data_IF_115922516481
#
_entry.id   IF_115922516481
#
_cell.length_a   1.000
_cell.length_b   1.000
_cell.length_c   1.000
_cell.angle_alpha   90.00
_cell.angle_beta   90.00
_cell.angle_gamma   90.00
#
_symmetry.space_group_name_H-M   'P 1'
#
loop_
_entity.id
_entity.type
_entity.pdbx_description
1 polymer ?
#
# COMPACT_ATOMS: atom_id res chain seq x y z
N UNK A 1 9.56 -17.53 30.53
CA UNK A 1 8.14 -16.17 30.70
C UNK A 1 9.40 -14.58 31.09
N UNK A 2 8.78 -13.68 30.13
CA UNK A 2 9.28 -12.92 30.73
C UNK A 2 8.41 -11.83 31.51
N UNK A 3 9.32 -11.14 32.52
CA UNK A 3 8.91 -10.38 33.57
C UNK A 3 7.53 -9.15 33.22
N UNK A 4 6.96 -8.92 34.36
CA UNK A 4 6.03 -7.87 33.83
C UNK A 4 6.72 -6.17 33.27
N UNK A 5 6.50 -6.31 32.06
CA UNK A 5 6.91 -4.44 31.73
C UNK A 5 7.48 -4.79 30.75
N UNK A 6 8.74 -6.04 30.32
CA UNK A 6 9.43 -6.19 29.51
C UNK A 6 9.09 -6.24 28.15
N UNK A 7 10.08 -5.70 27.34
CA UNK A 7 10.19 -5.79 25.71
C UNK A 7 10.65 -6.51 25.69
N UNK A 8 10.03 -6.94 24.32
CA UNK A 8 10.51 -8.71 23.38
C UNK A 8 10.67 -7.96 22.21
N UNK A 9 11.30 -8.20 21.58
CA UNK A 9 11.32 -8.41 19.89
C UNK A 9 11.49 -9.10 19.41
N UNK A 10 10.49 -9.78 18.51
CA UNK A 10 11.04 -11.29 17.92
C UNK A 10 11.87 -11.47 16.65
N UNK A 11 12.44 -12.28 16.26
CA UNK A 11 12.58 -12.57 14.90
C UNK A 11 11.98 -11.94 13.92
N UNK A 12 12.46 -11.52 12.54
CA UNK A 12 12.38 -11.51 11.47
C UNK A 12 10.76 -12.26 11.11
N UNK A 13 9.80 -11.92 10.94
CA UNK A 13 8.61 -13.00 10.55
C UNK A 13 8.61 -13.27 9.08
N UNK A 14 9.41 -12.87 8.27
CA UNK A 14 9.88 -13.27 6.94
C UNK A 14 10.43 -14.19 6.76
N UNK A 15 11.19 -14.91 7.92
CA UNK A 15 12.19 -16.16 8.19
C UNK A 15 10.87 -17.30 7.91
N UNK A 16 9.82 -17.07 8.17
CA UNK A 16 8.52 -17.93 7.98
C UNK A 16 7.98 -17.82 6.44
N UNK A 17 7.70 -18.74 5.46
CA UNK A 17 7.21 -18.04 4.39
C UNK A 17 5.96 -18.22 4.34
N UNK A 18 4.94 -17.97 5.28
CA UNK A 18 3.75 -18.48 5.91
C UNK A 18 3.35 -17.20 6.12
N UNK A 19 4.46 -15.74 6.41
CA UNK A 19 4.08 -14.69 6.48
C UNK A 19 3.48 -14.32 5.03
N UNK A 20 4.34 -14.37 4.41
CA UNK A 20 3.95 -13.66 2.80
C UNK A 20 2.89 -14.78 1.81
N UNK A 21 2.90 -15.60 2.86
CA UNK A 21 1.97 -16.90 1.73
C UNK A 21 2.44 -17.59 1.08
N UNK A 22 3.78 -17.06 0.55
CA UNK A 22 4.74 -17.66 -0.76
C UNK A 22 5.88 -17.66 -0.26
N UNK A 23 7.14 -17.96 -0.86
CA UNK A 23 8.11 -17.99 -1.29
C UNK A 23 9.03 -18.32 -2.56
N UNK A 24 10.16 -18.05 -2.79
CA UNK A 24 11.26 -18.08 -4.04
C UNK A 24 11.91 -19.46 -3.79
N UNK A 25 11.59 -20.34 -4.31
CA UNK A 25 13.12 -21.73 -4.60
C UNK A 25 13.77 -21.21 -5.06
N UNK A 26 14.81 -22.04 -5.21
CA UNK A 26 16.09 -22.18 -5.88
C UNK A 26 16.32 -21.19 -7.32
N UNK A 27 15.17 -21.62 -7.81
CA UNK A 27 15.19 -21.68 -9.43
C UNK A 27 14.24 -19.98 -9.23
N UNK A 28 14.16 -19.41 -7.91
CA UNK A 28 13.67 -18.14 -8.31
C UNK A 28 11.96 -18.01 -8.59
N UNK A 29 10.98 -19.29 -8.75
CA UNK A 29 9.88 -19.66 -8.85
C UNK A 29 8.97 -19.14 -7.80
N UNK A 30 8.10 -18.44 -8.05
CA UNK A 30 6.63 -18.73 -6.38
C UNK A 30 6.31 -19.60 -6.41
N UNK A 31 6.66 -20.15 -5.29
CA UNK A 31 5.70 -21.49 -4.50
C UNK A 31 5.12 -21.11 -3.45
N UNK A 32 3.58 -21.04 -3.37
CA UNK A 32 2.67 -21.01 -2.53
C UNK A 32 2.73 -21.54 -1.19
N UNK A 33 3.06 -21.17 0.00
CA UNK A 33 2.69 -22.28 1.26
C UNK A 33 1.43 -22.94 2.07
N UNK A 34 1.16 -24.14 1.74
CA UNK A 34 -0.13 -24.64 2.13
C UNK A 34 -0.95 -23.66 3.52
N UNK A 35 -2.08 -23.56 2.82
CA UNK A 35 -2.84 -23.15 3.99
C UNK A 35 -2.73 -23.40 5.29
N UNK A 36 -2.47 -24.80 5.28
CA UNK A 36 -2.85 -25.29 6.35
C UNK A 36 -1.52 -24.59 7.79
N UNK A 37 -0.60 -24.94 7.15
CA UNK A 37 1.14 -24.14 7.76
C UNK A 37 0.67 -22.71 7.70
N UNK A 38 -0.12 -21.83 7.11
CA UNK A 38 -0.18 -20.20 7.59
C UNK A 38 -1.05 -20.20 8.63
N UNK A 39 -2.06 -21.24 8.61
CA UNK A 39 -3.53 -21.63 9.55
C UNK A 39 -2.60 -21.55 11.19
N UNK A 40 -1.87 -22.62 11.14
CA UNK A 40 -0.73 -22.74 12.21
C UNK A 40 0.06 -22.05 12.66
N UNK A 41 0.63 -20.94 11.95
CA UNK A 41 1.67 -19.87 12.11
C UNK A 41 0.88 -18.95 12.44
N UNK A 42 -0.49 -18.63 12.29
CA UNK A 42 -1.69 -17.65 12.76
C UNK A 42 -1.99 -17.83 14.06
N UNK A 43 -1.79 -19.06 14.24
CA UNK A 43 -2.62 -19.16 15.77
C UNK A 43 -1.53 -18.98 16.57
N UNK A 44 -0.24 -19.14 16.33
CA UNK A 44 1.11 -19.36 17.03
C UNK A 44 0.87 -17.94 17.29
N UNK A 45 0.79 -16.49 15.89
CA UNK A 45 1.05 -15.38 16.56
C UNK A 45 0.14 -15.04 17.49
N UNK A 46 -0.99 -15.50 17.18
CA UNK A 46 -2.34 -14.92 18.05
C UNK A 46 -2.09 -15.49 19.36
N UNK A 47 -1.24 -16.59 19.95
CA UNK A 47 -1.43 -17.10 21.38
C UNK A 47 -0.22 -16.39 21.90
N UNK A 48 0.39 -15.04 21.61
CA UNK A 48 1.70 -14.23 21.91
C UNK A 48 0.94 -13.49 22.83
N UNK A 49 0.04 -13.15 22.66
CA UNK A 49 -0.72 -11.68 23.51
C UNK A 49 -2.22 -11.73 23.00
N UNK A 50 -2.95 -10.92 24.60
CA UNK A 50 -4.64 -10.49 24.18
C UNK A 50 -4.99 -9.62 23.57
N UNK A 51 -4.10 -9.04 22.99
CA UNK A 51 -4.44 -7.87 22.85
C UNK A 51 -3.52 -7.58 21.51
N UNK A 52 -4.02 -7.08 20.15
CA UNK A 52 -3.10 -7.26 19.03
C UNK A 52 -3.24 -5.29 18.57
N UNK A 53 -1.74 -4.60 18.44
CA UNK A 53 -1.70 -3.00 18.22
C UNK A 53 -1.17 -3.17 16.42
N UNK A 54 -2.03 -3.23 15.10
CA UNK A 54 -0.88 -2.70 14.10
C UNK A 54 -0.36 -1.12 14.17
N UNK A 55 0.95 -1.00 14.20
CA UNK A 55 1.73 0.47 13.73
C UNK A 55 2.61 0.30 12.74
N UNK A 56 2.25 -0.41 11.86
CA UNK A 56 2.89 -0.63 10.31
C UNK A 56 2.20 -0.51 9.03
N UNK A 57 1.82 0.96 8.58
CA UNK A 57 1.32 1.54 8.01
C UNK A 57 1.63 0.79 6.34
N UNK A 58 2.88 0.75 6.57
CA UNK A 58 3.25 0.71 5.07
C UNK A 58 3.40 -0.85 4.57
N UNK A 59 2.74 -1.98 5.83
CA UNK A 59 2.44 -3.16 5.39
C UNK A 59 1.23 -3.25 5.27
N UNK A 60 0.28 -2.52 5.32
CA UNK A 60 -1.14 -2.92 5.80
C UNK A 60 -2.31 -2.79 4.37
N UNK A 61 -1.59 -2.83 3.11
CA UNK A 61 -2.09 -3.33 2.05
C UNK A 61 -2.00 -4.22 1.52
N UNK A 62 -1.24 -5.31 2.10
CA UNK A 62 -0.85 -7.01 2.21
C UNK A 62 -1.52 -7.61 3.15
N UNK A 63 -2.17 -8.62 2.71
CA UNK A 63 -3.05 -9.71 3.05
C UNK A 63 -2.18 -10.78 3.65
N UNK A 64 -0.98 -10.05 4.52
CA UNK A 64 0.07 -11.09 5.34
C UNK A 64 -0.53 -11.59 6.50
N UNK A 65 0.10 -12.84 7.29
CA UNK A 65 -0.44 -13.34 8.10
C UNK A 65 -0.28 -12.04 9.62
N UNK A 66 0.95 -11.28 9.80
CA UNK A 66 1.07 -10.36 10.61
C UNK A 66 -0.04 -9.52 10.74
N UNK A 67 -0.56 -9.04 9.03
CA UNK A 67 -1.88 -8.25 9.10
C UNK A 67 -2.99 -8.58 9.43
N UNK A 68 -3.78 -9.97 9.15
CA UNK A 68 -4.86 -10.05 8.54
C UNK A 68 -5.11 -11.82 9.69
N UNK A 69 -4.13 -11.99 10.13
CA UNK A 69 -3.85 -13.43 10.74
C UNK A 69 -3.97 -13.79 12.06
N UNK A 70 -3.69 -12.23 12.66
CA UNK A 70 -4.00 -12.38 14.54
C UNK A 70 -5.31 -12.40 14.58
N UNK A 71 -6.21 -13.18 15.20
CA UNK A 71 -7.21 -13.44 15.70
C UNK A 71 -7.40 -13.70 17.51
N UNK A 72 -7.85 -12.27 17.38
CA UNK A 72 -7.99 -11.17 18.86
C UNK A 72 -9.36 -10.82 18.66
N UNK A 73 -9.84 -10.95 20.24
CA UNK A 73 -10.87 -9.56 20.18
C UNK A 73 -10.58 -8.28 19.94
N UNK A 74 -9.76 -7.78 20.72
CA UNK A 74 -9.16 -6.53 20.67
C UNK A 74 -8.09 -6.27 20.03
N UNK A 75 -8.51 -5.51 18.62
CA UNK A 75 -7.54 -5.14 17.38
C UNK A 75 -7.59 -3.45 17.71
N UNK A 76 -5.86 -3.07 17.69
CA UNK A 76 -6.61 -1.31 17.20
C UNK A 76 -5.12 -1.03 16.58
N UNK A 77 -5.53 0.10 15.82
CA UNK A 77 -4.45 0.59 15.39
C UNK A 77 -2.98 1.40 16.30
N UNK A 78 -1.79 1.15 16.23
CA UNK A 78 -0.82 2.03 16.97
C UNK A 78 -1.12 3.39 16.64
N UNK A 79 -0.49 4.58 16.75
CA UNK A 79 -0.10 6.01 17.09
C UNK A 79 -0.09 6.66 16.08
N UNK A 80 1.13 5.70 14.97
CA UNK A 80 1.34 6.03 13.50
C UNK A 80 0.57 5.55 12.54
N UNK A 81 0.17 4.41 12.75
CA UNK A 81 -1.58 3.90 12.01
C UNK A 81 -2.38 4.92 11.85
N UNK A 82 -2.89 5.19 12.71
CA UNK A 82 -4.12 6.17 13.82
C UNK A 82 -3.18 7.12 12.83
N UNK A 83 -2.41 7.91 13.30
CA UNK A 83 -1.71 9.33 12.08
C UNK A 83 -1.85 9.42 11.05
N UNK A 84 -1.29 8.54 10.22
CA UNK A 84 -1.91 8.17 8.50
C UNK A 84 -3.22 7.82 8.13
N UNK A 85 -3.87 7.34 9.18
CA UNK A 85 -5.31 7.31 8.68
C UNK A 85 -6.29 8.34 8.62
N UNK A 86 -5.92 9.04 9.82
CA UNK A 86 -6.19 10.84 10.33
C UNK A 86 -6.21 10.95 9.21
N UNK A 87 -4.87 11.41 8.80
CA UNK A 87 -4.33 12.42 7.30
C UNK A 87 -5.31 12.01 6.72
N UNK A 88 -5.58 10.87 5.98
CA UNK A 88 -5.63 10.28 4.37
C UNK A 88 -7.62 10.57 4.64
N UNK A 89 -8.05 10.32 6.10
CA UNK A 89 -9.51 10.57 5.63
C UNK A 89 -9.81 11.88 5.65
N UNK A 90 -8.71 13.01 6.26
CA UNK A 90 -9.36 14.19 6.07
C UNK A 90 -9.38 15.06 4.51
N UNK A 91 -8.41 14.13 3.97
CA UNK A 91 -7.75 14.48 2.49
C UNK A 91 -8.71 14.32 1.94
N UNK A 92 -9.43 12.88 1.96
CA UNK A 92 -10.21 11.93 1.10
C UNK A 92 -12.14 11.91 1.35
N UNK A 93 -12.35 12.03 2.22
CA UNK A 93 -13.65 11.79 3.11
C UNK A 93 -14.73 13.08 2.97
N UNK A 94 -13.75 14.55 3.89
CA UNK A 94 -13.87 15.91 4.00
C UNK A 94 -12.80 16.55 3.92
N UNK A 95 -12.22 17.24 2.75
CA UNK A 95 -11.52 17.60 2.45
C UNK A 95 -11.75 19.21 2.65
N UNK A 96 -10.78 19.62 3.55
CA UNK A 96 -10.87 21.43 3.46
C UNK A 96 -10.74 21.81 2.15
N UNK A 97 -11.73 22.78 1.67
CA UNK A 97 -11.35 23.45 0.07
C UNK A 97 -11.28 24.86 -0.04
N UNK A 98 -9.70 25.04 -0.82
CA UNK A 98 -9.86 24.80 -1.94
C UNK A 98 -9.41 23.09 -1.91
N UNK A 99 -9.09 21.85 -2.24
CA UNK A 99 -8.23 20.77 -2.19
C UNK A 99 -7.30 20.42 -3.06
N UNK A 100 -6.10 20.37 -3.59
CA UNK A 100 -5.59 20.56 -5.07
C UNK A 100 -4.62 19.75 -4.09
N UNK A 101 -4.49 18.02 -5.83
CA UNK A 101 -3.88 17.39 -5.81
C UNK A 101 -2.77 17.63 -6.65
N UNK A 102 -1.93 17.09 -6.58
CA UNK A 102 -0.25 17.36 -6.93
C UNK A 102 -0.06 15.82 -7.72
N UNK A 103 0.01 15.55 -8.50
CA UNK A 103 0.66 14.27 -9.09
C UNK A 103 1.53 14.26 -10.34
N UNK A 104 2.75 13.78 -10.16
CA UNK A 104 3.82 13.83 -10.86
C UNK A 104 4.28 11.85 -11.41
N UNK A 105 5.14 11.74 -12.03
CA UNK A 105 5.46 10.33 -12.11
C UNK A 105 6.08 10.30 -13.76
N UNK A 106 6.68 9.30 -14.17
CA UNK A 106 7.43 9.16 -15.54
C UNK A 106 5.62 8.58 -16.27
N UNK A 107 5.56 7.51 -16.25
CA UNK A 107 4.08 6.59 -16.20
C UNK A 107 2.98 7.11 -16.14
N UNK A 108 1.83 7.72 -16.76
CA UNK A 108 0.62 7.70 -17.00
C UNK A 108 0.19 6.33 -16.40
N UNK A 109 0.03 5.48 -17.29
CA UNK A 109 -0.78 4.16 -16.84
C UNK A 109 -0.63 3.14 -15.58
N UNK A 110 0.45 3.93 -14.59
CA UNK A 110 0.48 3.30 -13.37
C UNK A 110 -0.55 4.37 -12.60
N UNK A 111 -0.72 5.37 -12.73
CA UNK A 111 -1.70 6.49 -12.13
C UNK A 111 -2.66 6.42 -13.02
N UNK A 112 -3.35 5.64 -13.87
CA UNK A 112 -4.71 5.73 -14.11
C UNK A 112 -5.92 6.08 -12.59
N UNK A 113 -5.48 4.94 -12.34
CA UNK A 113 -6.62 4.39 -11.09
C UNK A 113 -6.72 5.44 -10.00
N UNK A 114 -5.50 6.48 -9.56
CA UNK A 114 -5.39 7.40 -8.64
C UNK A 114 -5.82 8.77 -9.54
N UNK A 115 -5.64 8.92 -10.60
CA UNK A 115 -6.41 9.76 -10.94
C UNK A 115 -8.15 10.18 -11.14
N UNK A 116 -8.54 8.87 -11.33
CA UNK A 116 -9.97 8.74 -11.47
C UNK A 116 -10.61 8.54 -10.31
N UNK A 117 -9.56 8.29 -8.95
CA UNK A 117 -10.41 8.41 -8.10
C UNK A 117 -10.34 9.52 -7.12
N UNK A 118 -9.42 10.75 -7.88
CA UNK A 118 -9.15 12.04 -6.91
C UNK A 118 -9.99 12.70 -7.97
N UNK A 119 -10.02 12.75 -9.19
CA UNK A 119 -11.30 13.53 -10.22
C UNK A 119 -12.54 14.09 -9.77
N UNK A 120 -12.89 13.32 -8.50
CA UNK A 120 -14.11 13.36 -7.95
C UNK A 120 -14.25 13.97 -6.41
N UNK A 121 -12.80 14.46 -6.20
CA UNK A 121 -12.85 14.71 -4.84
C UNK A 121 -11.98 16.20 -4.76
N UNK A 122 -11.16 16.17 -6.04
CA UNK A 122 -10.23 17.56 -5.89
C UNK A 122 -11.43 18.65 -6.43
N UNK A 123 -10.58 20.02 -5.93
CA UNK A 123 -10.82 20.81 -7.04
C UNK A 123 -9.66 21.74 -7.84
N UNK A 124 -8.66 21.09 -7.59
CA UNK A 124 -7.74 21.30 -9.02
C UNK A 124 -6.68 19.89 -8.77
N UNK A 125 -6.62 19.92 -9.80
CA UNK A 125 -5.28 18.59 -10.79
C UNK A 125 -3.90 19.33 -11.68
N UNK A 126 -2.94 19.18 -10.97
CA UNK A 126 -1.69 19.38 -11.13
C UNK A 126 -0.79 18.31 -11.78
N UNK A 127 -0.79 17.97 -12.72
CA UNK A 127 0.22 17.10 -13.33
C UNK A 127 1.48 17.41 -13.83
N UNK A 128 2.32 16.78 -13.14
CA UNK A 128 4.05 17.26 -13.05
C UNK A 128 4.82 15.93 -13.53
N UNK A 129 5.90 16.34 -14.04
CA UNK A 129 6.88 15.24 -14.49
C UNK A 129 6.52 14.59 -16.41
N UNK A 130 7.45 13.85 -16.02
CA UNK A 130 7.06 12.89 -17.26
C UNK A 130 5.62 12.10 -18.02
N UNK A 131 4.68 11.98 -17.12
CA UNK A 131 3.38 11.82 -17.60
C UNK A 131 2.95 13.17 -18.07
N UNK A 132 3.10 14.56 -17.88
CA UNK A 132 2.68 15.24 -18.03
C UNK A 132 2.83 16.33 -19.90
N UNK A 133 3.49 15.11 -20.17
CA UNK A 133 4.02 15.55 -21.81
C UNK A 133 2.94 14.27 -22.48
N UNK A 134 2.55 13.30 -22.05
CA UNK A 134 1.92 12.13 -22.46
C UNK A 134 0.20 13.38 -22.73
N UNK A 135 -0.18 14.37 -21.29
CA UNK A 135 -1.13 14.85 -21.49
C UNK A 135 -1.22 16.05 -22.91
N UNK A 136 0.12 16.70 -22.69
CA UNK A 136 0.19 17.94 -23.60
C UNK A 136 0.03 17.54 -24.54
N UNK A 137 0.47 16.52 -25.70
CA UNK A 137 0.46 16.12 -26.82
C UNK A 137 -0.79 15.72 -27.07
N UNK A 138 -1.44 14.73 -26.25
CA UNK A 138 -3.03 14.22 -26.37
C UNK A 138 -4.09 15.13 -26.67
N UNK A 139 -3.69 16.40 -25.80
CA UNK A 139 -4.61 17.85 -25.75
C UNK A 139 -4.89 18.75 -26.48
N UNK A 140 -3.15 19.21 -26.69
CA UNK A 140 -2.63 20.65 -27.47
C UNK A 140 -1.93 20.17 -28.50
N UNK A 141 -1.26 18.33 -29.18
CA UNK A 141 -0.84 18.29 -30.28
C UNK A 141 0.47 18.83 -30.02
N UNK A 142 0.81 18.93 -29.03
CA UNK A 142 2.68 19.47 -29.04
C UNK A 142 3.35 18.72 -29.58
N UNK A 143 4.21 18.77 -30.20
CA UNK A 143 5.40 18.11 -30.78
C UNK A 143 6.47 17.95 -29.94
N UNK A 144 6.94 16.19 -29.30
CA UNK A 144 7.76 15.79 -28.94
C UNK A 144 8.73 15.06 -29.16
N UNK A 145 9.97 14.60 -29.11
CA UNK A 145 10.89 13.51 -29.26
C UNK A 145 10.45 12.32 -28.72
N UNK A 146 10.29 11.14 -29.69
CA UNK A 146 9.96 9.97 -29.28
C UNK A 146 10.36 9.17 -27.87
N UNK A 147 11.74 9.71 -27.59
CA UNK A 147 11.88 8.82 -25.91
C UNK A 147 11.15 9.08 -24.69
N UNK A 148 10.48 10.43 -24.91
CA UNK A 148 9.62 11.11 -23.89
C UNK A 148 8.14 10.04 -23.65
N UNK A 149 7.78 9.57 -24.95
CA UNK A 149 6.38 9.24 -24.83
C UNK A 149 6.26 7.70 -24.34
N UNK A 150 5.30 7.21 -23.17
CA UNK A 150 4.81 6.56 -22.82
C UNK A 150 4.11 5.81 -23.64
N UNK A 151 3.35 4.96 -24.78
CA UNK A 151 2.21 4.82 -25.77
C UNK A 151 1.21 4.24 -24.48
N UNK A 152 1.22 3.26 -23.93
CA UNK A 152 0.58 3.02 -22.65
C UNK A 152 -0.59 4.01 -22.04
N UNK A 153 -0.54 4.98 -21.99
CA UNK A 153 -1.11 6.12 -21.18
C UNK A 153 -1.81 7.01 -21.94
N UNK A 154 -1.23 6.84 -23.53
CA UNK A 154 -2.10 7.84 -24.44
C UNK A 154 -3.71 8.14 -24.82
N UNK A 155 -3.96 6.49 -25.37
CA UNK A 155 -4.94 6.03 -25.30
C UNK A 155 -6.71 5.97 -24.60
N UNK A 156 -5.82 6.56 -23.18
CA UNK A 156 -6.90 6.20 -21.92
C UNK A 156 -7.08 7.62 -21.61
N UNK A 157 -6.77 8.72 -22.19
CA UNK A 157 -6.25 10.23 -21.93
C UNK A 157 -7.06 11.05 -23.15
#
# INVERSE_FOLDING_TARGET
>A
GAKDGQVILLENLRFHAEEEGSYKDDEGKKQKVDKAKVDEFRKGLTALGDVYINDAFGTAHRAHSSMVGVDLPQKASGFLVKKELDYFAKALEEPKRPFLAILGGAKVSDKIQIIDNLLGKVDSLIICGGMSYTFKKTLEGVSMAEWVLVEAGSKTV
#
